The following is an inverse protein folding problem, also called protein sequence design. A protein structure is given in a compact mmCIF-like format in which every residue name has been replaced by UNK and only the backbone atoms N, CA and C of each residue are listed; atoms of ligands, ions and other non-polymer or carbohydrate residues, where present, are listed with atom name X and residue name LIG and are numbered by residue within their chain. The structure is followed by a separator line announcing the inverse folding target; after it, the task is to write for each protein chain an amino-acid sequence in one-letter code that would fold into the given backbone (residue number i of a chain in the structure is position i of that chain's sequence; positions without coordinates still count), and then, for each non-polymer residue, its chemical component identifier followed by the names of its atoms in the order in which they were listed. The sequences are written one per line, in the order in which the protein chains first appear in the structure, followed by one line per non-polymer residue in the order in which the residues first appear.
data_IF_507316161464
#
_entry.id   IF_507316161464
#
_cell.length_a   1.000
_cell.length_b   1.000
_cell.length_c   1.000
_cell.angle_alpha   90.00
_cell.angle_beta   90.00
_cell.angle_gamma   90.00
#
_symmetry.space_group_name_H-M   'P 1'
#
loop_
_entity.id
_entity.type
_entity.pdbx_description
1 polymer ?
#
# COMPACT_ATOMS: atom_id res chain seq x y z
N UNK A 1 -62.06 39.97 -6.18
CA UNK A 1 -60.86 40.12 -6.49
C UNK A 1 -59.93 39.22 -5.16
N UNK A 2 -59.75 37.94 -5.29
CA UNK A 2 -59.08 37.24 -3.97
C UNK A 2 -58.20 36.21 -5.02
N UNK A 3 -56.64 36.79 -5.15
CA UNK A 3 -55.59 35.98 -5.49
C UNK A 3 -54.93 35.01 -4.33
N UNK A 4 -55.04 34.21 -5.02
CA UNK A 4 -54.39 32.99 -4.10
C UNK A 4 -53.27 32.48 -5.30
N UNK A 5 -52.06 32.70 -3.90
CA UNK A 5 -50.57 32.42 -3.87
C UNK A 5 -50.35 31.09 -4.14
N UNK A 6 -50.01 30.20 -4.48
CA UNK A 6 -49.09 28.36 -4.55
C UNK A 6 -47.63 28.67 -4.72
N UNK A 7 -47.27 28.46 -3.27
CA UNK A 7 -45.73 28.26 -2.94
C UNK A 7 -45.32 26.86 -3.70
N UNK A 8 -44.55 27.02 -4.74
CA UNK A 8 -44.23 25.55 -5.22
C UNK A 8 -42.37 25.31 -4.82
N UNK A 9 -42.75 24.49 -4.13
CA UNK A 9 -41.12 23.69 -3.52
C UNK A 9 -40.97 23.26 -4.35
N UNK A 10 -39.47 23.49 -5.30
CA UNK A 10 -38.39 22.38 -6.00
C UNK A 10 -37.31 21.96 -5.09
N UNK A 11 -37.55 20.76 -4.87
CA UNK A 11 -36.41 19.53 -4.16
C UNK A 11 -35.92 19.57 -5.41
N UNK A 12 -34.30 20.09 -4.80
CA UNK A 12 -33.26 19.78 -5.70
C UNK A 12 -32.66 18.36 -5.02
N UNK A 13 -33.19 17.57 -6.29
CA UNK A 13 -32.26 15.96 -5.90
C UNK A 13 -30.79 16.21 -6.10
N UNK A 14 -29.80 16.12 -5.04
CA UNK A 14 -28.52 15.50 -5.40
C UNK A 14 -28.14 14.30 -5.75
N UNK A 15 -27.79 14.09 -7.13
CA UNK A 15 -27.31 12.97 -7.90
C UNK A 15 -25.50 12.85 -6.83
N UNK A 16 -25.35 11.68 -5.89
CA UNK A 16 -24.27 11.19 -5.52
C UNK A 16 -24.14 10.02 -6.62
N UNK A 17 -22.97 10.71 -7.51
CA UNK A 17 -22.11 10.17 -8.44
C UNK A 17 -21.59 8.49 -7.70
N UNK A 18 -21.22 7.17 -7.75
CA UNK A 18 -20.91 6.44 -7.26
C UNK A 18 -19.50 6.68 -7.99
N UNK A 19 -18.47 6.55 -7.21
CA UNK A 19 -16.84 7.07 -7.33
C UNK A 19 -16.88 5.60 -8.06
N UNK A 20 -16.82 5.36 -9.27
CA UNK A 20 -16.36 3.92 -9.83
C UNK A 20 -14.74 4.09 -9.66
N UNK A 21 -14.30 2.74 -8.57
CA UNK A 21 -12.93 2.52 -8.94
C UNK A 21 -12.01 2.39 -9.85
N UNK A 22 -11.28 3.03 -10.02
CA UNK A 22 -9.88 3.63 -10.94
C UNK A 22 -8.81 3.22 -10.78
N UNK A 23 -8.45 2.61 -12.02
CA UNK A 23 -7.00 2.29 -11.56
C UNK A 23 -5.97 3.26 -12.08
N UNK A 24 -5.03 3.98 -10.48
CA UNK A 24 -3.69 4.73 -10.73
C UNK A 24 -2.47 4.35 -10.46
N UNK A 25 -1.69 5.19 -11.21
CA UNK A 25 0.21 5.01 -11.36
C UNK A 25 0.26 6.37 -11.16
N UNK A 26 1.41 5.79 -9.50
CA UNK A 26 2.44 6.68 -9.26
C UNK A 26 3.82 6.31 -9.59
N UNK A 27 4.60 7.42 -10.45
CA UNK A 27 5.94 7.10 -10.77
C UNK A 27 7.01 7.29 -9.60
N UNK A 28 6.62 7.93 -8.80
CA UNK A 28 7.71 8.38 -7.72
C UNK A 28 7.20 8.25 -6.22
N UNK A 29 7.63 8.22 -5.10
CA UNK A 29 9.16 7.52 -4.97
C UNK A 29 9.27 6.09 -5.62
N UNK A 30 8.74 5.11 -5.06
CA UNK A 30 8.55 4.06 -5.57
C UNK A 30 7.37 3.92 -6.96
N UNK A 31 7.79 3.49 -7.42
CA UNK A 31 6.76 2.99 -9.22
C UNK A 31 5.31 2.16 -8.22
N UNK A 32 4.35 2.24 -8.56
CA UNK A 32 2.88 1.49 -7.82
C UNK A 32 1.70 1.81 -8.77
N UNK A 33 0.95 0.82 -9.20
CA UNK A 33 -0.19 1.08 -9.82
C UNK A 33 -1.09 0.29 -9.42
N UNK A 34 -2.28 0.91 -8.77
CA UNK A 34 -3.14 0.63 -7.90
C UNK A 34 -4.26 0.51 -8.22
N UNK A 35 -5.45 -0.39 -7.55
CA UNK A 35 -6.90 0.09 -7.48
C UNK A 35 -7.84 0.10 -5.82
N UNK A 36 -8.70 0.78 -5.73
CA UNK A 36 -8.90 0.79 -4.29
C UNK A 36 -10.64 0.20 -4.75
N UNK A 37 -10.47 -0.81 -3.79
CA UNK A 37 -12.63 -0.91 -3.74
C UNK A 37 -13.05 -0.27 -2.64
N UNK A 38 -13.90 -0.38 -2.06
CA UNK A 38 -14.21 -0.13 -0.74
C UNK A 38 -14.07 -0.34 0.54
N UNK A 39 -13.63 -1.77 0.33
CA UNK A 39 -13.25 -2.21 1.63
C UNK A 39 -11.34 -2.82 1.62
N UNK A 40 -10.62 -2.59 0.44
CA UNK A 40 -9.50 -3.52 0.41
C UNK A 40 -8.42 -2.84 -0.88
N UNK A 41 -7.39 -2.64 -1.17
CA UNK A 41 -6.80 -2.30 -1.86
C UNK A 41 -5.91 -3.34 -2.34
N UNK A 42 -5.65 -3.46 -3.84
CA UNK A 42 -4.59 -3.81 -4.32
C UNK A 42 -4.18 -3.01 -5.58
N UNK A 43 -2.35 -3.18 -5.14
CA UNK A 43 -0.86 -2.67 -5.40
C UNK A 43 -0.28 -3.31 -5.76
N UNK A 44 0.19 -2.92 -7.07
CA UNK A 44 1.41 -3.57 -7.46
C UNK A 44 3.18 -2.62 -8.20
N UNK A 45 3.53 -3.38 -7.49
CA UNK A 45 4.99 -2.61 -7.87
C UNK A 45 5.71 -3.38 -8.10
N UNK A 46 7.16 -2.68 -8.44
CA UNK A 46 8.17 -3.75 -9.40
C UNK A 46 8.61 -4.92 -8.63
N UNK A 47 8.06 -5.88 -9.04
CA UNK A 47 8.48 -7.72 -8.49
C UNK A 47 7.36 -8.18 -7.43
N UNK A 48 6.13 -7.29 -7.16
CA UNK A 48 5.88 -7.36 -5.95
C UNK A 48 4.17 -6.61 -6.31
N UNK A 49 3.13 -7.44 -5.55
CA UNK A 49 1.97 -7.42 -5.47
C UNK A 49 1.54 -7.08 -3.63
N UNK A 50 0.85 -6.18 -3.39
CA UNK A 50 0.34 -5.63 -1.77
C UNK A 50 -1.02 -6.00 -1.58
N UNK A 51 -1.70 -6.43 -1.10
CA UNK A 51 -3.09 -6.25 -1.05
C UNK A 51 -3.72 -7.03 0.52
N UNK A 52 -4.51 -5.87 0.99
CA UNK A 52 -5.09 -5.53 2.19
C UNK A 52 -6.67 -7.59 2.32
N UNK A 53 -6.27 -8.28 2.98
CA UNK A 53 -7.79 -9.01 3.32
C UNK A 53 -8.39 -8.60 4.07
N UNK A 54 -9.41 -9.10 4.26
CA UNK A 54 -10.69 -8.44 5.05
C UNK A 54 -10.55 -8.46 6.42
N UNK A 55 -9.48 -9.25 6.84
CA UNK A 55 -9.19 -9.28 8.39
C UNK A 55 -7.70 -9.64 8.35
N UNK A 56 -7.31 -9.74 10.06
CA UNK A 56 -5.84 -9.26 10.23
C UNK A 56 -5.55 -11.36 9.95
N UNK A 57 -6.74 -12.34 10.51
CA UNK A 57 -6.68 -13.51 10.70
C UNK A 57 -6.82 -14.02 9.36
N UNK A 58 -7.20 -13.94 8.30
CA UNK A 58 -7.04 -13.90 6.47
C UNK A 58 -5.75 -13.29 6.30
N UNK A 59 -4.07 -12.28 6.69
CA UNK A 59 -3.21 -12.32 6.56
C UNK A 59 -2.50 -13.34 7.11
N UNK A 60 -2.55 -13.77 8.33
CA UNK A 60 -1.91 -14.79 9.04
C UNK A 60 -2.39 -15.92 8.33
N UNK A 61 -3.28 -16.65 7.89
CA UNK A 61 -3.25 -17.78 7.41
C UNK A 61 -2.63 -17.33 5.88
N UNK A 62 -2.81 -16.82 5.45
CA UNK A 62 -2.14 -16.52 4.06
C UNK A 62 -0.46 -16.91 4.02
N UNK A 63 -0.34 -16.27 5.23
CA UNK A 63 1.28 -16.22 5.92
C UNK A 63 1.86 -17.72 5.95
N UNK A 64 0.88 -18.33 6.90
CA UNK A 64 1.15 -19.40 7.55
C UNK A 64 0.95 -20.61 5.91
N UNK A 65 0.32 -20.32 5.48
CA UNK A 65 0.04 -21.10 4.49
C UNK A 65 1.02 -21.18 3.24
N UNK A 66 2.14 -19.89 2.82
CA UNK A 66 2.73 -19.47 1.93
C UNK A 66 1.77 -20.34 0.84
N UNK A 67 0.68 -19.74 0.59
CA UNK A 67 -0.38 -20.09 -0.59
C UNK A 67 -1.21 -19.08 -1.02
N UNK A 68 -0.83 -18.81 -1.77
CA UNK A 68 -2.37 -17.96 -2.70
C UNK A 68 -2.70 -18.39 -3.67
N UNK A 69 -3.72 -18.46 -4.49
CA UNK A 69 -4.41 -18.68 -5.88
C UNK A 69 -4.95 -17.22 -6.68
N UNK A 70 -3.80 -16.33 -7.45
CA UNK A 70 -4.17 -15.34 -8.22
C UNK A 70 -5.07 -16.11 -9.16
N UNK A 71 -6.70 -15.46 -9.40
CA UNK A 71 -7.31 -16.34 -10.79
C UNK A 71 -8.10 -15.02 -11.08
N UNK A 72 -7.75 -15.73 -12.58
CA UNK A 72 -8.33 -14.04 -13.66
C UNK A 72 -9.39 -14.81 -13.88
N UNK A 73 -10.47 -13.89 -14.36
CA UNK A 73 -11.76 -14.01 -14.81
C UNK A 73 -12.02 -13.17 -15.94
N UNK A 74 -12.00 -13.78 -17.00
CA UNK A 74 -12.37 -12.99 -18.24
C UNK A 74 -13.44 -11.89 -18.48
N UNK A 75 -14.69 -12.42 -17.48
CA UNK A 75 -15.63 -11.36 -17.94
C UNK A 75 -16.34 -11.21 -16.21
N UNK A 76 -15.44 -11.57 -15.18
CA UNK A 76 -15.95 -11.24 -13.79
C UNK A 76 -16.22 -12.45 -13.21
N UNK A 77 -16.23 -13.37 -13.97
CA UNK A 77 -17.23 -14.75 -13.76
C UNK A 77 -16.31 -16.05 -14.12
N UNK A 78 -16.19 -15.74 -15.18
CA UNK A 78 -15.33 -17.01 -15.93
C UNK A 78 -13.82 -17.01 -15.69
N UNK A 79 -13.36 -18.12 -14.88
CA UNK A 79 -11.62 -17.99 -14.95
C UNK A 79 -11.43 -18.38 -15.88
N UNK A 80 -10.53 -18.21 -16.61
CA UNK A 80 -9.42 -18.33 -17.56
C UNK A 80 -7.87 -18.69 -17.58
N UNK A 81 -7.52 -18.61 -16.16
CA UNK A 81 -6.40 -19.36 -15.67
C UNK A 81 -6.28 -18.66 -14.50
N UNK A 82 -4.96 -19.14 -13.58
CA UNK A 82 -4.79 -18.56 -12.29
C UNK A 82 -3.53 -18.92 -12.02
N UNK A 83 -2.37 -18.44 -11.87
CA UNK A 83 -1.32 -18.14 -10.81
C UNK A 83 -1.01 -18.62 -9.32
N UNK A 84 -0.11 -19.80 -8.97
CA UNK A 84 -0.10 -20.34 -7.87
C UNK A 84 0.95 -19.72 -7.39
N UNK A 85 1.07 -19.14 -5.98
CA UNK A 85 1.96 -18.84 -5.22
C UNK A 85 2.28 -19.11 -4.14
N UNK A 86 3.61 -19.51 -4.27
CA UNK A 86 3.93 -20.79 -3.13
C UNK A 86 5.25 -20.32 -2.90
N UNK A 87 6.17 -21.01 -2.31
CA UNK A 87 7.41 -21.01 -1.34
C UNK A 87 8.64 -20.91 -2.71
N UNK A 88 8.35 -21.75 -3.99
CA UNK A 88 9.09 -22.02 -5.07
C UNK A 88 9.46 -20.55 -6.19
N UNK A 89 8.41 -20.16 -5.45
CA UNK A 89 8.26 -18.77 -6.78
C UNK A 89 8.22 -17.63 -6.31
N UNK A 90 7.31 -17.32 -5.23
CA UNK A 90 7.61 -16.30 -4.25
C UNK A 90 7.96 -16.16 -2.70
N UNK A 91 7.57 -14.98 -1.89
CA UNK A 91 7.66 -15.16 -0.91
C UNK A 91 6.43 -14.19 -0.51
N UNK A 92 5.53 -14.85 0.76
CA UNK A 92 4.62 -14.32 1.41
C UNK A 92 4.85 -14.06 2.84
N UNK A 93 4.75 -12.65 3.35
CA UNK A 93 4.92 -11.89 4.34
C UNK A 93 3.69 -10.66 4.17
N UNK A 94 3.42 -10.51 6.22
CA UNK A 94 2.62 -9.50 6.40
C UNK A 94 3.10 -8.32 6.20
N UNK A 95 2.85 -7.23 5.48
CA UNK A 95 4.35 -5.91 5.72
C UNK A 95 3.21 -4.77 6.64
N UNK A 96 3.72 -3.63 6.51
CA UNK A 96 3.37 -2.20 6.63
C UNK A 96 1.81 -2.41 7.64
N UNK A 97 1.85 -2.69 8.56
CA UNK A 97 0.49 -3.19 9.34
C UNK A 97 -0.40 -3.55 8.90
N UNK A 98 -0.80 -4.44 8.29
CA UNK A 98 -1.93 -5.87 7.79
C UNK A 98 -1.44 -6.13 6.06
N UNK A 99 -1.65 -5.38 5.13
CA UNK A 99 -1.54 -6.00 3.87
C UNK A 99 -0.44 -7.28 3.79
N UNK A 100 -1.06 -8.06 2.78
CA UNK A 100 -0.20 -9.08 2.45
C UNK A 100 0.65 -8.70 1.69
N UNK A 101 2.14 -9.14 1.13
CA UNK A 101 3.24 -8.66 0.40
C UNK A 101 3.55 -9.99 -0.39
N UNK A 102 3.12 -9.60 -1.74
CA UNK A 102 3.91 -11.25 -2.83
C UNK A 102 5.25 -10.53 -2.92
N UNK A 103 6.16 -11.08 -2.95
CA UNK A 103 7.41 -10.90 -3.69
C UNK A 103 7.73 -11.78 -4.54
N UNK A 104 7.54 -11.60 -5.83
CA UNK A 104 7.96 -12.90 -6.90
C UNK A 104 9.48 -12.89 -7.36
N UNK A 105 10.12 -14.33 -7.35
CA UNK A 105 11.52 -14.80 -7.12
C UNK A 105 11.68 -14.78 -8.38
N UNK A 106 11.21 -14.48 -9.47
CA UNK A 106 11.33 -14.47 -11.32
C UNK A 106 10.60 -13.25 -11.87
N UNK A 107 11.35 -12.88 -12.72
CA UNK A 107 10.53 -11.28 -13.42
C UNK A 107 9.09 -12.11 -14.80
N UNK A 108 9.88 -13.31 -15.08
CA UNK A 108 8.93 -13.29 -16.03
C UNK A 108 7.65 -14.15 -15.29
N UNK A 109 7.49 -14.89 -14.03
CA UNK A 109 6.56 -15.32 -13.33
C UNK A 109 5.63 -13.64 -13.29
N UNK A 110 6.34 -12.85 -12.54
CA UNK A 110 5.78 -11.90 -12.46
C UNK A 110 4.99 -10.35 -13.36
N UNK A 111 5.93 -10.58 -14.69
CA UNK A 111 5.42 -10.32 -16.06
C UNK A 111 3.82 -10.72 -16.10
N UNK A 112 3.75 -12.48 -16.32
CA UNK A 112 2.62 -13.59 -16.73
C UNK A 112 1.63 -12.82 -15.83
N UNK A 113 1.73 -12.44 -14.54
CA UNK A 113 0.68 -12.07 -13.82
C UNK A 113 0.51 -10.59 -13.91
N UNK A 114 1.17 -9.80 -14.50
CA UNK A 114 1.36 -8.47 -14.77
C UNK A 114 0.10 -8.51 -16.33
N UNK A 115 0.66 -9.31 -16.99
CA UNK A 115 0.10 -9.33 -18.71
C UNK A 115 -1.52 -9.76 -18.43
N UNK A 116 -1.72 -10.82 -17.05
CA UNK A 116 -3.55 -11.67 -17.07
C UNK A 116 -3.55 -10.60 -16.37
N UNK A 117 -3.28 -9.73 -15.44
CA UNK A 117 -4.27 -8.67 -15.11
C UNK A 117 -4.95 -7.25 -15.47
N UNK A 118 -3.40 -7.03 -17.01
CA UNK A 118 -3.79 -6.30 -17.87
C UNK A 118 -5.03 -6.94 -18.66
N UNK A 119 -5.11 -7.81 -18.93
CA UNK A 119 -5.83 -7.95 -19.78
C UNK A 119 -7.46 -8.78 -19.83
N UNK A 120 -7.71 -9.18 -18.20
CA UNK A 120 -8.84 -9.63 -17.88
C UNK A 120 -9.80 -8.61 -17.30
N UNK A 121 -10.83 -9.25 -16.67
CA UNK A 121 -11.70 -7.85 -16.32
C UNK A 121 -12.13 -7.79 -14.85
N UNK A 122 -11.57 -9.57 -14.06
CA UNK A 122 -11.64 -8.74 -12.60
C UNK A 122 -10.44 -10.01 -12.02
N UNK A 123 -9.89 -9.70 -11.14
CA UNK A 123 -8.62 -10.73 -10.30
C UNK A 123 -9.54 -11.45 -9.24
N UNK A 124 -9.46 -12.63 -8.41
CA UNK A 124 -10.00 -12.83 -7.26
C UNK A 124 -8.23 -13.85 -6.52
N UNK A 125 -8.44 -13.29 -5.75
CA UNK A 125 -7.27 -13.71 -4.62
C UNK A 125 -7.84 -14.33 -3.81
N UNK A 126 -7.25 -16.02 -3.67
CA UNK A 126 -7.88 -17.22 -2.87
C UNK A 126 -7.24 -17.74 -2.31
N UNK A 127 -7.80 -18.60 -1.21
CA UNK A 127 -7.15 -20.16 -0.99
C UNK A 127 -6.65 -20.30 -2.02
N UNK A 128 -5.35 -21.40 -2.41
CA UNK A 128 -5.05 -22.56 -2.76
C UNK A 128 -5.80 -24.25 -2.34
N UNK A 129 -6.50 -24.15 -3.50
CA UNK A 129 -7.26 -25.75 -3.34
C UNK A 129 -8.74 -25.55 -2.51
N UNK A 130 -9.11 -24.32 -2.27
CA UNK A 130 -10.38 -23.85 -1.14
C UNK A 130 -11.06 -22.26 -2.13
N UNK A 131 -12.82 -22.87 -1.66
CA UNK A 131 -13.12 -21.56 -2.02
C UNK A 131 -13.26 -20.34 -1.49
N UNK A 132 -12.23 -20.18 -0.46
CA UNK A 132 -12.41 -18.92 0.63
C UNK A 132 -11.13 -18.07 -0.61
N UNK A 133 -12.46 -16.59 -0.60
CA UNK A 133 -12.03 -15.34 -1.77
C UNK A 133 -11.43 -14.76 -0.22
N UNK A 134 -9.80 -14.09 -0.91
CA UNK A 134 -9.85 -13.15 0.51
C UNK A 134 -9.76 -11.49 -0.40
N UNK A 135 -9.79 -11.76 -1.59
CA UNK A 135 -10.13 -10.38 -2.26
C UNK A 135 -10.37 -10.46 -3.93
N UNK A 136 -11.85 -9.54 -4.31
CA UNK A 136 -11.98 -9.50 -5.92
C UNK A 136 -11.89 -8.13 -6.35
N UNK A 137 -10.78 -7.66 -7.00
CA UNK A 137 -10.53 -6.32 -7.75
C UNK A 137 -10.93 -6.53 -9.30
N UNK A 138 -11.66 -5.34 -9.59
CA UNK A 138 -12.03 -4.90 -10.45
C UNK A 138 -10.95 -5.00 -11.76
N UNK A 139 -10.59 -4.90 -12.77
CA UNK A 139 -9.20 -4.92 -13.54
C UNK A 139 -9.30 -4.08 -15.14
N UNK A 140 -10.93 -3.32 -14.88
CA UNK A 140 -11.48 -2.27 -16.09
C UNK A 140 -10.22 -1.14 -16.23
N UNK A 141 -9.41 -0.76 -16.98
CA UNK A 141 -8.84 0.33 -16.79
C UNK A 141 -7.43 -0.04 -16.30
N UNK A 142 -7.07 -1.04 -15.48
CA UNK A 142 -5.74 -2.14 -15.12
C UNK A 142 -4.74 -1.87 -16.76
N UNK A 143 -5.03 -2.05 -17.46
CA UNK A 143 -4.11 -2.15 -19.22
C UNK A 143 -3.05 -0.84 -18.93
N UNK A 144 -3.76 0.40 -18.64
CA UNK A 144 -2.51 1.55 -18.84
C UNK A 144 -2.17 1.86 -17.47
N UNK A 145 -2.64 1.77 -16.66
CA UNK A 145 -1.76 1.38 -15.06
C UNK A 145 -0.24 0.95 -14.84
N UNK A 146 -0.83 -0.79 -15.50
CA UNK A 146 0.37 -1.81 -15.95
C UNK A 146 1.34 -1.26 -16.79
N UNK A 147 1.09 -0.92 -17.99
CA UNK A 147 1.33 -0.33 -18.79
C UNK A 147 2.65 1.05 -18.51
N UNK A 148 2.40 1.39 -17.76
CA UNK A 148 3.37 2.61 -17.15
C UNK A 148 4.44 2.10 -16.02
N UNK A 149 3.24 1.39 -15.25
CA UNK A 149 4.64 0.32 -14.23
C UNK A 149 5.71 -0.54 -14.73
N UNK A 150 5.61 -1.33 -15.65
CA UNK A 150 6.16 -1.92 -16.75
C UNK A 150 7.26 -1.44 -17.42
N UNK A 151 7.14 -0.10 -17.65
CA UNK A 151 8.03 1.30 -18.70
C UNK A 151 8.90 1.66 -17.08
N UNK A 152 8.09 1.73 -15.87
CA UNK A 152 8.92 2.26 -14.44
C UNK A 152 9.86 1.48 -14.29
N UNK A 153 9.41 0.22 -14.23
CA UNK A 153 10.30 -0.75 -13.81
C UNK A 153 11.48 -1.54 -14.53
N UNK A 154 11.17 -1.32 -16.13
CA UNK A 154 12.15 -0.88 -16.66
C UNK A 154 13.15 -0.45 -16.72
N UNK A 155 13.05 0.51 -16.16
CA UNK A 155 14.16 1.95 -16.24
C UNK A 155 14.75 1.53 -14.63
N UNK A 156 14.29 0.63 -13.65
CA UNK A 156 14.77 0.71 -12.13
C UNK A 156 15.90 0.00 -12.63
N UNK A 157 16.48 -0.76 -13.35
CA UNK A 157 17.94 -1.44 -13.77
C UNK A 157 18.70 -0.12 -13.73
N UNK A 158 18.87 0.46 -13.98
CA UNK A 158 19.09 1.95 -13.94
C UNK A 158 18.80 2.80 -13.11
N UNK A 159 18.72 2.73 -12.11
CA UNK A 159 18.07 3.68 -10.40
C UNK A 159 18.37 2.82 -9.67
N UNK A 160 18.98 1.54 -9.23
CA UNK A 160 19.69 1.44 -8.47
C UNK A 160 20.93 2.79 -8.06
N UNK A 161 20.42 3.95 -7.77
CA UNK A 161 21.06 5.47 -7.15
C UNK A 161 21.83 4.31 -6.30
N UNK A 162 23.11 4.55 -6.21
CA UNK A 162 23.97 4.26 -5.11
C UNK A 162 23.18 4.85 -4.27
N UNK A 163 22.91 3.93 -3.39
CA UNK A 163 22.58 4.36 -1.79
C UNK A 163 23.41 4.77 -1.23
N UNK A 164 23.87 6.21 -1.16
CA UNK A 164 25.13 6.59 0.12
C UNK A 164 24.88 5.78 1.26
N UNK A 165 26.05 5.75 1.93
CA UNK A 165 25.69 5.09 3.40
C UNK A 165 24.54 5.81 4.22
N UNK A 166 24.04 5.13 5.29
CA UNK A 166 22.62 5.95 5.91
C UNK A 166 23.32 7.14 6.75
N UNK A 167 22.76 8.24 6.18
CA UNK A 167 23.29 9.79 6.88
C UNK A 167 22.74 9.63 7.97
N UNK A 168 21.69 8.68 8.39
CA UNK A 168 20.50 8.66 9.43
C UNK A 168 20.10 8.31 10.73
N UNK A 169 19.13 8.40 11.23
CA UNK A 169 19.27 7.11 12.72
C UNK A 169 18.66 6.18 12.20
N UNK A 170 19.09 4.71 12.70
CA UNK A 170 18.65 3.54 12.39
C UNK A 170 17.38 3.10 14.04
N UNK A 171 16.65 2.48 13.08
CA UNK A 171 15.46 1.91 14.30
C UNK A 171 15.50 0.77 13.75
N UNK A 172 15.71 -0.21 14.65
CA UNK A 172 15.58 -1.83 14.81
C UNK A 172 14.88 -2.30 15.66
N UNK A 173 13.85 -3.31 15.44
CA UNK A 173 12.82 -4.12 16.06
C UNK A 173 11.51 -4.47 15.42
N UNK A 174 10.60 -4.61 16.26
CA UNK A 174 9.07 -4.69 16.15
C UNK A 174 8.76 -6.04 16.34
N UNK A 175 9.15 -6.12 17.70
CA UNK A 175 8.65 -7.67 17.95
C UNK A 175 8.58 -9.22 17.31
N UNK A 176 7.80 -9.58 16.83
CA UNK A 176 7.63 -10.53 15.72
C UNK A 176 7.40 -10.17 13.76
N UNK A 177 7.60 -8.66 14.21
CA UNK A 177 8.15 -7.85 12.84
C UNK A 177 9.35 -7.48 12.57
N UNK A 178 10.32 -7.93 12.36
CA UNK A 178 11.98 -7.36 11.89
C UNK A 178 11.89 -6.17 11.13
N UNK A 179 12.42 -5.19 11.34
CA UNK A 179 11.94 -3.98 10.03
C UNK A 179 13.82 -3.31 10.63
N UNK A 180 14.11 -2.58 9.31
CA UNK A 180 15.06 -1.78 9.62
C UNK A 180 14.40 -0.30 9.09
N UNK A 181 14.27 0.89 9.87
CA UNK A 181 13.44 1.80 9.75
C UNK A 181 14.31 3.07 9.87
N UNK A 182 14.57 3.83 8.88
CA UNK A 182 15.09 5.15 8.59
C UNK A 182 14.68 6.15 8.19
N UNK A 183 14.60 7.73 8.68
CA UNK A 183 14.15 8.39 8.72
C UNK A 183 14.79 9.83 8.48
N UNK A 184 14.50 10.53 7.22
CA UNK A 184 15.10 12.16 7.30
C UNK A 184 14.17 13.35 6.66
N UNK A 185 14.02 14.26 7.28
CA UNK A 185 13.51 15.40 7.65
C UNK A 185 14.27 16.65 6.23
N UNK A 186 13.76 17.08 5.89
CA UNK A 186 14.74 17.40 4.35
C UNK A 186 14.23 19.22 4.51
N UNK A 187 16.25 19.47 4.48
CA UNK A 187 16.02 21.10 4.63
C UNK A 187 15.87 21.65 3.36
N UNK A 188 15.23 21.32 2.18
CA UNK A 188 14.61 21.73 1.12
C UNK A 188 13.49 21.01 0.30
N UNK A 189 12.61 20.85 1.15
CA UNK A 189 11.25 20.31 0.44
C UNK A 189 10.72 21.13 -0.96
N UNK A 190 10.02 19.60 -1.36
CA UNK A 190 9.55 20.00 -2.52
C UNK A 190 7.81 20.26 -1.88
N UNK A 191 7.21 21.33 -1.80
CA UNK A 191 5.75 21.16 -1.10
C UNK A 191 5.42 20.69 0.04
N UNK A 192 4.70 19.86 0.26
CA UNK A 192 4.39 18.98 1.65
C UNK A 192 4.83 18.42 2.18
N UNK A 193 6.05 17.89 1.66
CA UNK A 193 6.88 16.10 1.51
C UNK A 193 7.97 16.55 1.82
N UNK A 194 8.50 17.26 3.27
CA UNK A 194 9.19 17.28 3.85
C UNK A 194 10.21 16.16 4.53
N UNK A 195 9.97 14.52 4.73
CA UNK A 195 10.60 14.08 5.05
C UNK A 195 10.58 12.68 4.45
N UNK A 196 11.68 12.14 4.52
CA UNK A 196 11.31 10.67 3.70
C UNK A 196 11.38 9.72 4.47
N UNK A 197 10.81 8.74 4.72
CA UNK A 197 10.61 7.29 5.48
C UNK A 197 10.94 6.25 4.80
N UNK A 198 12.40 5.50 5.25
CA UNK A 198 12.67 4.26 4.58
C UNK A 198 12.45 3.40 5.49
N UNK A 199 11.46 2.24 4.88
CA UNK A 199 11.78 1.00 5.38
C UNK A 199 12.07 -0.10 4.75
N UNK A 200 13.12 -0.79 5.31
CA UNK A 200 13.64 -2.22 4.65
C UNK A 200 14.48 -1.86 3.29
N UNK A 201 14.78 -0.55 3.08
CA UNK A 201 15.31 0.28 2.27
C UNK A 201 14.47 0.49 0.94
N UNK A 202 13.06 0.27 1.45
CA UNK A 202 11.91 0.84 0.44
C UNK A 202 11.59 2.86 0.93
N UNK A 203 11.79 3.58 0.35
CA UNK A 203 11.55 4.78 0.57
C UNK A 203 10.09 5.38 0.78
N UNK A 204 9.10 5.99 0.81
CA UNK A 204 8.27 6.94 1.11
C UNK A 204 7.99 8.32 1.22
N UNK A 205 8.07 9.10 0.62
CA UNK A 205 7.54 10.46 1.32
C UNK A 205 6.82 10.71 2.18
N UNK A 206 7.00 11.56 3.33
CA UNK A 206 5.65 11.88 4.55
C UNK A 206 6.12 13.52 4.67
N UNK A 207 5.13 14.02 5.13
CA UNK A 207 4.78 15.34 5.22
C UNK A 207 5.25 14.94 7.14
N UNK A 208 6.07 16.03 7.67
CA UNK A 208 6.12 16.37 9.38
C UNK A 208 4.80 17.16 9.71
N UNK A 209 4.19 15.95 11.02
CA UNK A 209 3.36 16.50 11.57
C UNK A 209 3.61 16.53 13.66
N UNK A 210 4.17 17.97 14.02
CA UNK A 210 4.16 17.76 15.32
C UNK A 210 2.75 18.29 16.10
N UNK A 211 2.08 18.69 15.51
CA UNK A 211 0.71 18.92 16.41
C UNK A 211 -0.72 18.03 15.66
N UNK A 212 -0.05 16.39 15.62
CA UNK A 212 -0.75 15.11 15.61
C UNK A 212 -1.90 14.91 16.54
N UNK A 213 -1.51 15.29 17.61
CA UNK A 213 -2.65 14.87 18.83
C UNK A 213 -3.82 16.72 18.50
N UNK A 214 -3.25 17.39 18.34
CA UNK A 214 -4.27 18.35 18.25
C UNK A 214 -4.62 19.06 19.65
N UNK A 215 -5.30 18.94 20.12
CA UNK A 215 -5.73 19.61 21.35
C UNK A 215 -5.85 18.60 22.77
N UNK A 216 -5.25 17.37 21.87
CA UNK A 216 -4.82 16.20 23.39
C UNK A 216 -3.80 15.85 23.76
N UNK A 217 -3.23 15.85 24.97
CA UNK A 217 -1.87 15.97 25.69
C UNK A 217 -1.31 14.66 24.65
N UNK A 218 -0.02 15.33 24.23
CA UNK A 218 1.00 14.31 23.72
C UNK A 218 1.43 13.15 24.35
N UNK A 219 1.26 11.77 24.24
CA UNK A 219 2.34 11.05 24.68
C UNK A 219 3.56 11.34 24.93
N UNK A 220 3.93 10.75 26.26
CA UNK A 220 5.28 11.38 26.76
C UNK A 220 6.32 11.09 25.63
N UNK A 221 7.80 11.99 25.70
CA UNK A 221 8.07 11.72 24.52
C UNK A 221 8.31 12.45 23.21
N UNK A 222 7.27 12.28 22.95
CA UNK A 222 6.92 12.68 21.21
C UNK A 222 7.50 13.39 20.69
N UNK A 223 8.09 13.36 19.66
CA UNK A 223 9.07 14.45 18.84
C UNK A 223 7.99 14.53 17.92
N UNK A 224 7.79 13.48 16.93
CA UNK A 224 7.26 14.17 15.65
C UNK A 224 6.30 12.93 14.76
N UNK A 225 5.54 13.35 14.34
CA UNK A 225 4.33 12.02 13.16
C UNK A 225 5.05 12.49 11.96
N UNK A 226 5.57 11.18 11.54
CA UNK A 226 6.00 11.18 9.49
C UNK A 226 4.34 10.38 8.87
N UNK A 227 3.08 11.65 8.33
CA UNK A 227 2.19 10.83 7.47
C UNK A 227 2.83 10.36 5.96
N UNK A 228 2.66 9.45 5.73
CA UNK A 228 3.37 8.55 4.31
C UNK A 228 2.19 9.21 3.46
N UNK A 229 2.59 9.30 1.92
CA UNK A 229 1.97 9.19 1.26
C UNK A 229 1.46 8.15 0.78
N UNK A 230 1.83 7.06 1.55
CA UNK A 230 0.67 5.55 1.31
C UNK A 230 0.00 5.47 2.20
N UNK A 231 -0.43 6.87 3.33
CA UNK A 231 -1.19 6.49 4.21
C UNK A 231 -0.52 6.23 5.66
N UNK A 232 0.94 5.70 5.40
CA UNK A 232 1.83 5.22 6.70
C UNK A 232 1.82 6.17 7.40
N UNK A 233 1.90 6.01 8.93
CA UNK A 233 2.05 6.47 9.96
C UNK A 233 2.97 6.13 10.79
N UNK A 234 3.82 7.38 11.16
CA UNK A 234 4.89 6.78 12.25
C UNK A 234 5.44 8.17 12.74
N UNK A 235 5.18 7.58 14.47
CA UNK A 235 5.45 8.47 16.11
C UNK A 235 6.80 8.45 16.21
N UNK A 236 7.24 9.62 16.08
CA UNK A 236 8.64 9.47 16.81
C UNK A 236 9.18 9.60 18.36
N UNK A 237 9.73 9.02 18.82
CA UNK A 237 9.60 9.34 20.28
C UNK A 237 11.23 9.78 21.00
N UNK A 238 11.36 10.09 22.04
CA UNK A 238 12.46 10.57 22.50
C UNK A 238 12.33 10.87 24.13
N UNK A 239 12.77 9.95 24.76
CA UNK A 239 12.22 10.37 26.52
C UNK A 239 13.49 9.57 26.87
N UNK A 240 14.67 10.01 28.19
CA UNK A 240 15.00 9.68 29.23
C UNK A 240 15.93 8.63 28.30
N UNK A 241 16.84 8.89 27.43
CA UNK A 241 18.14 8.78 26.66
C UNK A 241 17.44 7.63 25.77
N UNK A 242 16.55 7.23 25.63
CA UNK A 242 15.90 6.15 24.60
C UNK A 242 15.18 7.26 23.55
N UNK A 243 15.66 6.45 22.14
CA UNK A 243 15.01 6.96 20.98
C UNK A 243 14.37 5.82 20.26
N UNK A 244 13.34 5.86 20.23
CA UNK A 244 12.03 4.87 19.22
C UNK A 244 11.30 5.46 18.64
N UNK A 245 10.58 4.81 17.76
CA UNK A 245 9.70 4.99 16.65
C UNK A 245 8.67 3.77 16.94
N UNK A 246 7.42 4.25 16.44
CA UNK A 246 5.74 3.30 16.55
C UNK A 246 5.94 3.65 15.05
N UNK A 247 5.50 2.21 14.27
CA UNK A 247 5.56 1.78 13.39
C UNK A 247 4.18 1.16 13.20
N UNK A 248 2.88 1.09 12.77
CA UNK A 248 1.80 0.38 13.14
C UNK A 248 1.65 0.00 14.64
N UNK A 249 1.32 -1.35 14.56
CA UNK A 249 1.08 -1.48 16.19
C UNK A 249 3.05 -1.99 16.83
N UNK A 250 3.52 -1.91 16.38
CA UNK A 250 5.11 -2.08 16.96
C UNK A 250 6.27 -1.22 17.36
N UNK A 251 6.96 -1.29 17.98
CA UNK A 251 7.85 -0.36 18.48
C UNK A 251 9.18 -0.57 17.98
N UNK A 252 10.00 0.15 17.70
CA UNK A 252 11.20 0.28 17.02
C UNK A 252 12.31 0.63 17.47
N UNK A 253 13.47 0.22 18.42
CA UNK A 253 14.47 1.16 19.07
C UNK A 253 15.19 1.49 18.34
N UNK A 254 16.26 2.56 18.35
CA UNK A 254 17.25 3.07 18.14
C UNK A 254 18.60 2.19 18.31
N UNK A 255 19.09 1.70 16.93
CA UNK A 255 20.12 0.58 17.00
C UNK A 255 21.45 1.00 16.36
N UNK A 256 21.73 2.45 16.32
CA UNK A 256 22.91 2.92 15.72
C UNK A 256 23.41 4.13 16.33
#
# INVERSE_FOLDING_TARGET
MKCKISLGLVLAAGVATPVLAEWTFVAAPTANAFIQSNDSTLELQCGRIRFAPAGYEDSEDIETKQGLSIRFMKDGTTEVGAFQVGQDNANVQIVDNFPVEISFNDAEDYGFVLDQLAANASVNLSMIDQDVTYGIFDLTGSSAAIKSLKSACGGAIQQAARTEAPEGVVYCGGGAVKRQIEYVILDTPDGEWDALLTVNGEVTRAMTAYSFFGNTEAPRGFVVALLGEDRSETLVFQDGGKDWLEYGDYQYDKCN
#
